data_IF_344145651162
#
_entry.id   IF_344145651162
#
_cell.length_a   1.000
_cell.length_b   1.000
_cell.length_c   1.000
_cell.angle_alpha   90.00
_cell.angle_beta   90.00
_cell.angle_gamma   90.00
#
_symmetry.space_group_name_H-M   'P 1'
#
loop_
_entity.id
_entity.type
_entity.pdbx_description
1 polymer ?
#
# COMPACT_ATOMS: atom_id res chain seq x y z
N UNK A 1 20.73 20.64 -1.33
CA UNK A 1 19.60 22.06 -1.07
C UNK A 1 18.84 21.51 0.08
N UNK A 2 18.81 22.04 1.52
CA UNK A 2 18.46 21.50 2.94
C UNK A 2 16.80 21.97 2.60
N UNK A 3 16.37 21.31 3.53
CA UNK A 3 15.18 21.91 3.60
C UNK A 3 15.22 22.83 4.59
N UNK A 4 13.74 23.81 5.24
CA UNK A 4 14.04 24.27 5.97
C UNK A 4 14.19 23.87 7.98
N UNK A 5 14.14 22.44 8.00
CA UNK A 5 14.70 21.67 8.94
C UNK A 5 16.40 21.10 8.88
N UNK A 6 16.81 21.37 7.89
CA UNK A 6 18.66 21.24 7.70
C UNK A 6 18.67 19.88 7.31
N UNK A 7 17.31 19.39 6.87
CA UNK A 7 17.58 18.05 6.42
C UNK A 7 17.63 17.41 4.36
N UNK A 8 18.12 16.69 4.06
CA UNK A 8 18.60 16.08 2.98
C UNK A 8 18.09 15.00 2.89
N UNK A 9 17.21 15.34 1.26
CA UNK A 9 16.73 14.35 0.75
C UNK A 9 17.03 13.82 -1.12
N UNK A 10 17.56 12.55 -0.88
CA UNK A 10 18.24 11.76 -1.91
C UNK A 10 16.82 10.83 -2.67
N UNK A 11 16.71 11.05 -3.83
CA UNK A 11 15.49 9.52 -4.49
C UNK A 11 16.58 9.30 -5.52
N UNK A 12 17.13 7.85 -5.53
CA UNK A 12 17.74 6.95 -6.42
C UNK A 12 16.68 6.48 -7.14
N UNK A 13 16.60 6.76 -8.64
CA UNK A 13 15.70 5.89 -9.06
C UNK A 13 16.59 4.75 -10.13
N UNK A 14 16.37 3.29 -10.09
CA UNK A 14 16.92 2.52 -10.29
C UNK A 14 16.15 1.73 -11.05
N UNK A 15 16.65 0.71 -12.59
CA UNK A 15 16.22 0.15 -13.58
C UNK A 15 16.83 -1.07 -13.12
N UNK A 16 16.17 -2.43 -13.02
CA UNK A 16 16.85 -3.44 -13.33
C UNK A 16 16.51 -4.47 -14.57
N UNK A 17 17.42 -4.69 -15.26
CA UNK A 17 16.93 -6.27 -16.48
C UNK A 17 16.39 -7.03 -15.54
N UNK A 18 15.38 -7.62 -15.84
CA UNK A 18 14.88 -9.21 -15.74
C UNK A 18 14.56 -10.03 -16.85
N UNK A 19 15.64 -10.62 -16.66
CA UNK A 19 15.72 -11.88 -17.66
C UNK A 19 14.48 -12.77 -16.98
N UNK A 20 12.98 -12.63 -17.90
CA UNK A 20 12.40 -14.01 -17.74
C UNK A 20 12.77 -15.20 -18.37
N UNK A 21 13.38 -16.09 -17.42
CA UNK A 21 13.67 -17.05 -17.99
C UNK A 21 11.90 -17.88 -18.43
N UNK A 22 12.07 -18.59 -19.14
CA UNK A 22 10.58 -18.93 -19.52
C UNK A 22 10.81 -20.52 -19.03
N UNK A 23 9.90 -20.73 -17.99
CA UNK A 23 10.15 -22.22 -17.57
C UNK A 23 9.95 -22.88 -18.23
N UNK A 24 9.63 -24.63 -18.90
CA UNK A 24 9.12 -25.13 -19.13
C UNK A 24 7.55 -25.45 -19.05
N UNK A 25 6.68 -25.87 -20.20
CA UNK A 25 5.22 -26.29 -19.85
C UNK A 25 5.36 -27.21 -18.70
N UNK A 26 4.56 -27.26 -17.41
CA UNK A 26 4.62 -28.30 -16.70
C UNK A 26 2.77 -28.47 -16.66
N UNK A 27 2.94 -29.67 -16.51
CA UNK A 27 0.88 -29.86 -16.39
C UNK A 27 0.47 -29.16 -14.99
N UNK A 28 1.81 -29.12 -14.15
CA UNK A 28 1.15 -28.37 -12.57
C UNK A 28 0.47 -26.98 -12.68
N UNK A 29 -0.22 -26.70 -13.15
CA UNK A 29 -1.06 -25.58 -13.24
C UNK A 29 -1.80 -25.14 -11.67
N UNK A 30 -1.19 -24.65 -11.22
CA UNK A 30 -1.92 -23.67 -9.73
C UNK A 30 -3.20 -22.17 -10.30
N UNK A 31 -4.11 -22.71 -9.84
CA UNK A 31 -5.37 -21.70 -10.21
C UNK A 31 -5.66 -20.83 -8.66
N UNK A 32 -5.66 -19.63 -8.98
CA UNK A 32 -6.05 -18.73 -7.58
C UNK A 32 -7.36 -18.43 -8.03
N UNK A 33 -8.39 -18.62 -7.52
CA UNK A 33 -9.93 -17.42 -7.16
C UNK A 33 -9.64 -17.11 -6.42
N UNK A 34 -10.44 -15.50 -6.59
CA UNK A 34 -10.12 -14.29 -5.15
C UNK A 34 -11.54 -14.67 -4.34
N UNK A 35 -11.22 -14.81 -3.16
CA UNK A 35 -12.10 -14.82 -1.90
C UNK A 35 -12.27 -13.26 -1.18
N UNK A 36 -13.56 -13.01 -0.48
CA UNK A 36 -13.41 -12.11 0.12
C UNK A 36 -12.93 -11.89 1.29
N UNK A 37 -12.84 -13.28 1.93
CA UNK A 37 -12.95 -13.17 3.72
C UNK A 37 -11.09 -13.85 3.41
N UNK A 38 -10.36 -14.02 2.24
CA UNK A 38 -9.22 -14.67 2.58
C UNK A 38 -8.29 -13.92 1.23
N UNK A 39 -8.76 -13.21 0.13
CA UNK A 39 -7.71 -12.81 -0.39
C UNK A 39 -7.86 -13.29 -1.82
N UNK A 40 -7.18 -14.97 -1.68
CA UNK A 40 -7.34 -15.58 -2.67
C UNK A 40 -7.36 -16.90 -1.98
N UNK A 41 -7.87 -18.10 -2.84
CA UNK A 41 -8.10 -19.24 -2.55
C UNK A 41 -6.84 -20.32 -4.01
N UNK A 42 -6.40 -21.37 -3.63
CA UNK A 42 -5.99 -21.97 -4.58
C UNK A 42 -6.18 -23.13 -5.30
N UNK A 43 -6.45 -23.59 -6.32
CA UNK A 43 -6.73 -25.26 -6.50
C UNK A 43 -6.31 -26.31 -5.76
N UNK A 44 -4.79 -26.28 -4.52
CA UNK A 44 -4.56 -26.54 -3.82
C UNK A 44 -4.99 -26.51 -2.55
N UNK A 45 -5.97 -25.56 -2.30
CA UNK A 45 -7.26 -25.31 -1.01
C UNK A 45 -5.91 -24.57 -0.09
N UNK A 46 -4.62 -23.51 -0.83
CA UNK A 46 -3.69 -22.94 0.23
C UNK A 46 -4.67 -21.35 0.04
N UNK A 47 -5.00 -20.66 1.39
CA UNK A 47 -5.35 -19.18 1.52
C UNK A 47 -4.24 -18.17 2.02
N UNK A 48 -5.00 -17.39 1.86
CA UNK A 48 -3.83 -16.36 1.92
C UNK A 48 -5.11 -15.43 3.46
N UNK A 49 -3.90 -14.30 4.12
CA UNK A 49 -5.13 -13.45 4.95
C UNK A 49 -5.13 -12.54 4.02
N UNK A 50 -6.58 -11.51 4.43
CA UNK A 50 -6.90 -10.47 4.10
C UNK A 50 -6.66 -9.62 4.87
N UNK A 51 -5.97 -8.99 4.72
CA UNK A 51 -5.07 -7.83 5.97
C UNK A 51 -6.50 -6.35 5.08
N UNK A 52 -7.17 -6.30 6.43
CA UNK A 52 -8.20 -5.32 5.82
C UNK A 52 -7.04 -3.78 5.88
N UNK A 53 -6.19 -3.53 5.18
CA UNK A 53 -5.56 -2.41 5.05
C UNK A 53 -6.46 -0.87 4.98
N UNK A 54 -7.06 -1.25 3.75
CA UNK A 54 -7.99 -0.20 2.75
C UNK A 54 -8.93 0.40 4.09
N UNK A 55 -9.46 -0.50 4.70
CA UNK A 55 -10.60 -0.09 6.02
C UNK A 55 -9.72 0.41 7.17
N UNK A 56 -8.27 0.17 7.38
CA UNK A 56 -7.99 0.74 8.65
C UNK A 56 -7.40 1.78 7.75
N UNK A 57 -6.64 1.57 6.76
CA UNK A 57 -6.37 3.42 6.22
C UNK A 57 -7.49 4.43 5.69
N UNK A 58 -8.90 3.88 5.83
CA UNK A 58 -10.12 5.11 5.58
C UNK A 58 -10.48 5.50 6.68
N UNK A 59 -10.56 4.92 8.09
CA UNK A 59 -10.95 5.00 9.56
C UNK A 59 -9.70 6.53 9.57
N UNK A 60 -8.15 6.14 8.93
CA UNK A 60 -6.99 6.73 9.61
C UNK A 60 -7.58 8.45 8.72
N UNK A 61 -7.89 8.01 7.52
CA UNK A 61 -7.96 9.63 6.20
C UNK A 61 -9.41 10.14 6.90
N UNK A 62 -10.31 9.67 7.33
CA UNK A 62 -11.37 10.19 8.20
C UNK A 62 -11.16 10.86 9.06
N UNK A 63 -10.57 10.47 9.88
CA UNK A 63 -10.02 11.35 11.35
C UNK A 63 -9.36 12.36 10.64
N UNK A 64 -8.09 12.42 10.17
CA UNK A 64 -7.29 12.93 9.28
C UNK A 64 -8.52 14.28 8.34
N UNK A 65 -9.02 13.79 7.71
CA UNK A 65 -10.34 15.02 7.10
C UNK A 65 -10.72 15.81 7.77
N UNK A 66 -11.13 15.29 9.07
CA UNK A 66 -12.14 15.73 10.10
C UNK A 66 -11.18 16.40 10.72
N UNK A 67 -10.11 16.39 10.81
CA UNK A 67 -8.92 17.24 11.76
C UNK A 67 -8.79 18.64 10.73
N UNK A 68 -8.42 18.33 9.61
CA UNK A 68 -8.13 19.12 8.73
C UNK A 68 -9.16 20.22 8.33
N UNK A 69 -10.71 19.55 8.23
CA UNK A 69 -11.52 20.71 7.86
C UNK A 69 -11.94 21.83 9.00
N UNK A 70 -11.13 21.61 10.25
CA UNK A 70 -11.41 22.15 11.52
C UNK A 70 -10.17 22.96 11.76
N UNK A 71 -9.23 23.56 10.45
CA UNK A 71 -7.91 23.85 10.29
C UNK A 71 -7.93 25.31 9.69
N UNK A 72 -9.20 26.15 10.55
CA UNK A 72 -9.42 27.38 9.99
C UNK A 72 -8.07 28.30 9.93
N UNK A 73 -7.46 29.26 9.29
CA UNK A 73 -6.36 29.47 9.26
C UNK A 73 -6.22 31.10 10.38
N UNK A 74 -5.22 30.43 10.67
CA UNK A 74 -4.78 31.56 11.90
C UNK A 74 -5.43 31.18 13.21
N UNK A 75 -6.20 29.61 13.39
CA UNK A 75 -6.74 29.63 14.72
C UNK A 75 -6.18 28.55 15.41
N UNK A 76 -6.14 28.55 17.03
CA UNK A 76 -5.72 27.41 17.57
C UNK A 76 -5.11 26.02 16.42
N UNK A 77 -5.90 25.70 15.89
CA UNK A 77 -6.20 24.52 15.38
C UNK A 77 -5.13 24.69 14.09
N UNK A 78 -4.95 25.56 13.69
CA UNK A 78 -4.17 26.08 12.53
C UNK A 78 -2.70 25.70 12.72
N UNK A 79 -1.93 26.10 14.11
CA UNK A 79 -1.03 26.30 14.32
C UNK A 79 -0.81 24.94 14.75
N UNK A 80 -1.11 24.11 15.67
CA UNK A 80 -1.12 22.57 15.77
C UNK A 80 -0.84 21.97 14.32
#
# INVERSE_FOLDING_TARGET
MTNSNGNYYVSVLTEFEKEIQKMPSNDKVIGFDFSMSELFVSSENQRADYPKYFRMLEEKLKKLQKSLSRKVKFSKNWYK
#
